data_IF_509900748797
#
_entry.id   IF_509900748797
#
_cell.length_a   1.000
_cell.length_b   1.000
_cell.length_c   1.000
_cell.angle_alpha   90.00
_cell.angle_beta   90.00
_cell.angle_gamma   90.00
#
_symmetry.space_group_name_H-M   'P 1'
#
loop_
_entity.id
_entity.type
_entity.pdbx_description
1 polymer ?
#
# COMPACT_ATOMS: atom_id res chain seq x y z
N UNK A 1 -16.48 -10.76 28.68
CA UNK A 1 -16.86 -10.08 27.91
C UNK A 1 -16.77 -8.36 28.28
N UNK A 2 -15.77 -7.95 28.23
CA UNK A 2 -15.91 -6.72 28.76
C UNK A 2 -16.00 -5.87 27.40
N UNK A 3 -17.62 -5.11 27.39
CA UNK A 3 -18.44 -4.65 26.63
C UNK A 3 -18.43 -3.02 27.36
N UNK A 4 -17.46 -2.17 27.62
CA UNK A 4 -17.03 -1.05 28.10
C UNK A 4 -16.47 -0.31 27.41
N UNK A 5 -17.15 -0.11 25.86
CA UNK A 5 -17.50 1.09 25.46
C UNK A 5 -17.67 0.66 24.05
N UNK A 6 -18.91 1.08 23.09
CA UNK A 6 -19.46 0.85 22.09
C UNK A 6 -18.72 1.12 20.96
N UNK A 7 -17.50 1.96 21.33
CA UNK A 7 -16.30 1.79 20.38
C UNK A 7 -14.92 2.65 21.22
N UNK A 8 -13.64 2.49 21.07
CA UNK A 8 -12.85 3.22 20.97
C UNK A 8 -12.03 4.05 20.00
N UNK A 9 -12.39 5.93 20.97
CA UNK A 9 -11.93 7.09 20.09
C UNK A 9 -10.51 6.79 20.19
N UNK A 10 -9.49 5.74 19.27
CA UNK A 10 -8.69 5.78 19.16
C UNK A 10 -7.49 6.97 18.68
N UNK A 11 -6.50 7.61 19.40
CA UNK A 11 -6.04 8.84 18.70
C UNK A 11 -4.44 8.55 18.46
N UNK A 12 -4.74 8.91 17.11
CA UNK A 12 -2.95 9.59 16.72
C UNK A 12 -2.41 10.68 17.57
N UNK A 13 -1.25 10.09 18.31
CA UNK A 13 0.05 10.95 18.65
C UNK A 13 0.63 11.83 18.28
N UNK A 14 0.33 13.33 18.06
CA UNK A 14 0.78 14.32 17.59
C UNK A 14 2.46 14.46 17.65
N UNK A 15 2.73 14.08 18.69
CA UNK A 15 4.37 14.42 18.95
C UNK A 15 5.20 12.94 18.80
N UNK A 16 4.45 11.67 18.19
CA UNK A 16 5.39 10.83 17.82
C UNK A 16 5.20 10.87 16.45
N UNK A 17 4.62 11.93 15.49
CA UNK A 17 5.12 12.15 14.26
C UNK A 17 5.87 12.33 13.80
N UNK A 18 6.51 11.84 12.49
CA UNK A 18 7.61 11.96 11.91
C UNK A 18 8.91 11.02 12.52
N UNK A 19 8.72 9.94 14.15
CA UNK A 19 9.41 9.34 14.32
C UNK A 19 9.82 8.16 13.16
N UNK A 20 10.84 7.32 13.34
CA UNK A 20 10.50 6.37 12.33
C UNK A 20 10.21 5.17 13.70
N UNK A 21 8.73 4.81 12.63
CA UNK A 21 7.96 3.51 13.10
C UNK A 21 8.65 2.21 13.32
N UNK A 22 9.52 1.63 12.73
CA UNK A 22 9.96 0.26 13.20
C UNK A 22 11.02 0.84 14.79
N UNK A 23 11.81 1.93 14.88
CA UNK A 23 12.28 2.65 16.39
C UNK A 23 10.87 2.83 17.22
N UNK A 24 9.91 3.24 17.10
CA UNK A 24 8.99 3.73 17.76
C UNK A 24 8.25 2.12 18.13
N UNK A 25 7.66 1.58 17.11
CA UNK A 25 7.42 0.00 17.53
C UNK A 25 8.20 -1.09 17.23
N UNK A 26 9.49 -0.68 17.98
CA UNK A 26 10.56 -2.25 18.09
C UNK A 26 10.12 -2.75 18.94
N UNK A 27 9.97 -4.46 17.69
CA UNK A 27 9.55 -5.67 18.83
C UNK A 27 9.90 -5.80 21.01
N UNK A 28 11.00 -5.80 20.90
CA UNK A 28 11.12 -5.57 22.27
C UNK A 28 10.19 -4.51 22.97
N UNK A 29 10.79 -3.09 22.52
CA UNK A 29 10.38 -1.77 23.02
C UNK A 29 8.22 -2.31 23.25
N UNK A 30 7.61 -2.72 22.51
CA UNK A 30 6.40 -3.09 22.33
C UNK A 30 5.99 -4.02 23.27
N UNK A 31 6.95 -4.93 23.52
CA UNK A 31 6.42 -5.87 24.78
C UNK A 31 6.67 -5.34 25.74
N UNK A 32 8.36 -4.51 25.98
CA UNK A 32 7.91 -4.12 27.63
C UNK A 32 6.82 -3.17 27.90
N UNK A 33 6.49 -2.13 26.89
CA UNK A 33 5.88 -1.23 27.14
C UNK A 33 4.36 -1.84 27.41
N UNK A 34 3.93 -3.17 27.17
CA UNK A 34 2.95 -3.79 27.32
C UNK A 34 2.92 -4.49 28.66
N UNK A 35 3.76 -5.00 29.07
CA UNK A 35 4.65 -5.79 30.05
C UNK A 35 4.35 -4.51 31.57
N UNK A 36 4.59 -3.63 31.13
CA UNK A 36 4.64 -2.28 31.85
C UNK A 36 3.59 -1.67 32.41
N UNK A 37 2.69 -1.25 31.04
CA UNK A 37 1.43 -1.21 31.29
C UNK A 37 0.31 -2.40 32.18
N UNK A 38 0.60 -3.48 32.04
CA UNK A 38 0.13 -4.50 32.64
C UNK A 38 0.22 -5.08 33.84
N UNK A 39 1.69 -4.28 34.35
CA UNK A 39 2.01 -4.42 36.02
C UNK A 39 0.99 -3.14 36.78
N UNK A 40 0.76 -2.21 35.87
CA UNK A 40 -0.20 -0.91 36.44
C UNK A 40 -1.91 -1.35 36.56
N UNK A 41 -2.47 -1.98 35.18
CA UNK A 41 -3.38 -1.90 34.55
C UNK A 41 -4.02 -3.34 35.50
N UNK A 42 -2.89 -4.31 35.50
CA UNK A 42 -3.01 -6.11 35.92
C UNK A 42 -4.20 -6.14 37.14
N UNK A 43 -3.41 -6.01 38.20
CA UNK A 43 -4.47 -6.02 39.70
C UNK A 43 -6.09 -5.37 39.61
N UNK A 44 -6.09 -4.00 39.11
CA UNK A 44 -7.39 -3.71 39.07
C UNK A 44 -8.42 -4.43 37.99
N UNK A 45 -7.86 -4.88 36.71
CA UNK A 45 -8.48 -5.99 36.00
C UNK A 45 -8.76 -7.24 36.67
N UNK A 46 -7.55 -7.87 37.20
CA UNK A 46 -8.02 -8.86 37.95
C UNK A 46 -8.97 -8.78 39.15
N UNK A 47 -9.06 -7.90 39.61
CA UNK A 47 -10.12 -7.29 40.64
C UNK A 47 -11.22 -7.51 39.91
N UNK A 48 -11.79 -6.59 39.28
CA UNK A 48 -13.10 -6.73 38.29
C UNK A 48 -13.38 -8.08 37.44
N UNK A 49 -12.15 -9.10 37.25
CA UNK A 49 -12.90 -10.12 36.85
C UNK A 49 -12.67 -11.44 37.71
N UNK A 50 -12.49 -11.10 39.19
CA UNK A 50 -13.04 -12.44 39.95
C UNK A 50 -13.98 -11.97 40.56
N UNK A 51 -15.00 -11.49 40.16
CA UNK A 51 -16.46 -10.99 40.77
C UNK A 51 -17.10 -12.33 39.71
N UNK A 52 -17.93 -12.99 40.56
CA UNK A 52 -18.43 -14.41 40.43
C UNK A 52 -18.87 -14.60 38.83
N UNK A 53 -19.92 -13.38 38.78
CA UNK A 53 -20.49 -13.41 37.59
C UNK A 53 -20.27 -13.09 36.38
N UNK A 54 -19.02 -12.76 36.44
CA UNK A 54 -17.95 -13.02 35.15
C UNK A 54 -17.17 -14.42 34.82
N UNK A 55 -16.93 -15.07 35.82
CA UNK A 55 -16.24 -15.98 36.04
C UNK A 55 -16.97 -17.13 34.97
N UNK A 56 -17.87 -17.60 34.83
CA UNK A 56 -18.58 -18.58 34.34
C UNK A 56 -18.44 -18.15 33.13
N UNK A 57 -18.38 -17.15 32.42
CA UNK A 57 -18.54 -16.90 30.72
C UNK A 57 -17.02 -16.50 29.76
N UNK A 58 -15.96 -16.65 30.66
CA UNK A 58 -14.74 -16.28 30.21
C UNK A 58 -13.37 -17.47 30.46
N UNK A 59 -12.75 -18.31 29.10
CA UNK A 59 -11.44 -18.81 29.32
C UNK A 59 -10.24 -17.88 29.76
N UNK A 60 -10.65 -16.70 29.84
CA UNK A 60 -9.07 -15.29 30.18
C UNK A 60 -8.25 -15.56 31.07
N UNK A 61 -8.11 -16.79 31.67
CA UNK A 61 -6.99 -16.97 32.63
C UNK A 61 -5.59 -16.73 32.35
N UNK A 62 -5.38 -16.43 30.73
CA UNK A 62 -4.09 -16.14 30.13
C UNK A 62 -4.27 -14.57 29.38
N UNK A 63 -5.47 -14.21 29.79
CA UNK A 63 -5.72 -12.80 28.10
C UNK A 63 -4.89 -11.76 28.56
N UNK A 64 -3.81 -11.33 29.70
CA UNK A 64 -2.78 -10.71 29.76
C UNK A 64 -1.75 -11.49 29.40
N UNK A 65 -1.47 -12.92 29.29
CA UNK A 65 -0.59 -13.11 28.93
C UNK A 65 0.20 -13.29 27.67
N UNK A 66 -1.10 -12.95 26.79
CA UNK A 66 -1.24 -12.79 25.52
C UNK A 66 -1.13 -11.42 24.86
N UNK A 67 -1.36 -10.75 26.07
CA UNK A 67 -1.47 -8.97 24.90
C UNK A 67 0.11 -8.69 24.30
N UNK A 68 1.47 -8.95 24.87
CA UNK A 68 2.51 -8.96 23.85
C UNK A 68 2.85 -9.49 22.51
N UNK A 69 2.23 -11.07 22.34
CA UNK A 69 1.65 -11.17 20.92
C UNK A 69 0.98 -10.63 20.08
N UNK A 70 -0.49 -10.07 20.94
CA UNK A 70 -0.97 -9.32 20.15
C UNK A 70 -1.06 -7.73 19.68
N UNK A 71 -0.24 -7.30 20.60
CA UNK A 71 0.38 -6.13 19.95
C UNK A 71 1.37 -6.30 18.71
N UNK A 72 2.12 -7.42 18.67
CA UNK A 72 2.99 -7.77 17.68
C UNK A 72 2.01 -7.59 16.44
N UNK A 73 1.20 -8.20 16.34
CA UNK A 73 0.15 -8.86 15.57
C UNK A 73 -0.65 -7.43 15.16
N UNK A 74 -1.15 -6.90 15.85
CA UNK A 74 -1.35 -5.41 15.06
C UNK A 74 -0.35 -4.16 14.51
N UNK A 75 0.57 -4.39 15.36
CA UNK A 75 2.49 -3.72 14.92
C UNK A 75 2.73 -4.12 13.21
N UNK A 76 2.19 -5.40 13.30
CA UNK A 76 2.73 -6.18 11.48
C UNK A 76 1.43 -5.02 10.53
N UNK A 77 0.28 -4.96 11.53
CA UNK A 77 -0.89 -4.48 10.87
C UNK A 77 -0.75 -3.36 10.04
N UNK A 78 -0.46 -2.22 10.96
CA UNK A 78 -0.12 -1.09 11.34
C UNK A 78 0.75 0.10 11.04
N UNK A 79 1.65 -1.50 10.31
CA UNK A 79 3.19 -0.62 10.04
C UNK A 79 3.31 -0.97 8.65
N UNK A 80 1.81 -2.01 7.95
CA UNK A 80 1.77 -2.26 6.52
C UNK A 80 2.58 -3.53 6.04
N UNK A 81 3.24 -3.97 6.99
CA UNK A 81 3.88 -5.53 6.71
C UNK A 81 3.26 -6.57 6.80
N UNK A 82 2.10 -6.93 6.58
CA UNK A 82 0.65 -7.39 6.24
C UNK A 82 -0.40 -6.76 5.38
N UNK A 83 -1.25 -7.14 3.89
CA UNK A 83 -2.27 -6.69 3.77
C UNK A 83 -3.45 -7.10 4.85
N UNK A 84 -5.16 -6.42 5.10
CA UNK A 84 -5.79 -6.21 5.75
C UNK A 84 -6.14 -7.91 5.43
N UNK A 85 -6.34 -8.48 4.26
CA UNK A 85 -6.76 -9.55 3.63
C UNK A 85 -5.76 -10.69 3.46
N UNK A 86 -4.94 -10.53 4.03
CA UNK A 86 -3.95 -11.77 4.62
C UNK A 86 -4.17 -12.05 6.02
N UNK A 87 -4.26 -10.52 7.17
CA UNK A 87 -4.54 -10.30 8.27
C UNK A 87 -5.78 -11.18 8.60
N UNK A 88 -6.36 -11.06 8.03
CA UNK A 88 -7.96 -11.54 8.31
C UNK A 88 -8.22 -13.01 8.58
N UNK A 89 -7.60 -13.78 7.90
CA UNK A 89 -7.70 -15.14 7.75
C UNK A 89 -6.94 -15.98 8.61
N UNK A 90 -5.91 -15.44 8.94
CA UNK A 90 -4.71 -15.99 9.95
C UNK A 90 -5.49 -15.86 11.29
N UNK A 91 -6.96 -14.86 11.79
CA UNK A 91 -6.89 -14.31 12.90
C UNK A 91 -8.39 -14.49 13.15
N UNK A 92 -9.07 -15.66 12.53
CA UNK A 92 -10.43 -15.45 12.03
C UNK A 92 -11.28 -16.17 13.50
N UNK A 93 -10.81 -17.24 13.93
CA UNK A 93 -10.97 -17.63 15.48
C UNK A 93 -10.95 -17.03 16.77
N UNK A 94 -10.22 -15.47 16.47
CA UNK A 94 -9.32 -15.08 17.88
C UNK A 94 -9.76 -13.76 17.52
N UNK A 95 -10.87 -13.37 17.11
CA UNK A 95 -11.30 -11.92 17.12
C UNK A 95 -11.76 -10.86 18.19
N UNK A 96 -11.83 -12.26 19.47
CA UNK A 96 -12.32 -11.96 20.59
C UNK A 96 -10.89 -11.25 21.28
N UNK A 97 -10.19 -12.01 21.02
CA UNK A 97 -8.36 -11.55 21.52
C UNK A 97 -8.10 -10.40 21.03
N UNK A 98 -8.09 -10.14 20.03
CA UNK A 98 -8.04 -8.20 19.00
C UNK A 98 -8.52 -7.92 19.69
N UNK A 99 -10.17 -7.81 20.19
CA UNK A 99 -11.13 -7.00 20.91
C UNK A 99 -10.25 -6.53 21.98
N UNK A 100 -9.93 -7.46 22.83
CA UNK A 100 -9.85 -7.42 24.28
C UNK A 100 -8.18 -6.68 24.68
N UNK A 101 -7.54 -6.98 23.50
CA UNK A 101 -6.73 -6.40 23.06
C UNK A 101 -6.93 -4.69 23.42
N UNK A 102 -7.44 -4.09 22.49
CA UNK A 102 -8.14 -2.79 22.28
C UNK A 102 -8.83 -2.27 23.48
N UNK A 103 -9.79 -3.31 24.21
CA UNK A 103 -10.60 -2.50 25.53
C UNK A 103 -9.57 -2.44 26.39
N UNK A 104 -8.26 -3.30 26.89
CA UNK A 104 -7.12 -3.12 27.31
C UNK A 104 -6.39 -1.80 27.22
N UNK A 105 -6.31 -1.85 26.60
CA UNK A 105 -5.59 -0.30 26.18
C UNK A 105 -6.23 0.85 26.47
N UNK A 106 -7.49 0.77 25.89
CA UNK A 106 -8.78 1.80 26.22
C UNK A 106 -8.84 2.06 28.00
N UNK A 107 -8.89 0.36 28.85
CA UNK A 107 -9.31 0.67 30.07
C UNK A 107 -7.79 1.45 30.65
N UNK A 108 -6.69 0.85 29.73
CA UNK A 108 -5.28 2.12 30.66
C UNK A 108 -5.59 2.90 31.01
N UNK A 109 -6.25 3.60 29.59
CA UNK A 109 -6.18 5.21 29.44
C UNK A 109 -6.89 5.77 30.11
N UNK A 110 -8.05 4.99 31.24
CA UNK A 110 -8.60 5.60 31.86
C UNK A 110 -8.24 6.15 33.64
N UNK A 111 -7.01 5.17 33.45
CA UNK A 111 -6.23 4.99 34.92
C UNK A 111 -4.96 6.36 34.59
N UNK A 112 -5.37 7.71 35.89
CA UNK A 112 -4.92 8.45 36.26
C UNK A 112 -3.65 8.28 36.31
N UNK A 113 -2.53 7.28 36.57
CA UNK A 113 -1.56 6.71 36.87
C UNK A 113 -0.55 6.55 35.66
N UNK A 114 -1.91 6.33 34.31
CA UNK A 114 -1.03 5.68 32.76
C UNK A 114 -1.36 7.46 31.88
N UNK A 115 -2.10 7.99 32.16
CA UNK A 115 -2.94 9.10 31.45
C UNK A 115 -1.29 9.66 30.36
N UNK A 116 -0.36 9.95 31.08
CA UNK A 116 0.59 10.89 30.36
C UNK A 116 1.95 10.08 30.03
N UNK A 117 1.73 8.70 30.23
CA UNK A 117 3.06 7.77 30.49
C UNK A 117 3.09 7.54 28.54
N UNK A 118 4.27 7.22 28.15
CA UNK A 118 5.01 7.11 26.86
C UNK A 118 4.84 5.86 26.15
N UNK A 119 4.68 4.67 27.64
CA UNK A 119 4.03 3.51 27.01
C UNK A 119 2.97 3.47 26.76
N UNK A 120 1.54 4.18 27.67
CA UNK A 120 0.66 3.90 26.61
C UNK A 120 0.58 4.38 25.52
N UNK A 121 1.13 6.01 25.50
CA UNK A 121 0.75 6.66 24.25
C UNK A 121 1.24 6.18 23.11
N UNK A 122 2.56 5.21 23.45
CA UNK A 122 2.73 4.64 21.93
C UNK A 122 1.82 3.05 21.35
N UNK A 123 1.24 2.50 22.81
CA UNK A 123 0.19 1.31 22.58
C UNK A 123 -1.28 2.24 21.71
N UNK A 124 -1.84 3.46 22.53
CA UNK A 124 -2.58 3.87 21.75
C UNK A 124 -2.29 4.42 20.21
N UNK A 125 -1.01 5.15 20.06
CA UNK A 125 -0.65 5.62 18.85
C UNK A 125 -0.66 4.10 18.06
N UNK A 126 -0.14 3.09 17.88
CA UNK A 126 -0.23 1.60 17.56
C UNK A 126 -1.75 1.46 16.99
N UNK A 127 -2.80 1.75 17.65
CA UNK A 127 -3.82 1.06 17.73
C UNK A 127 -4.92 2.53 16.89
N UNK A 128 -4.20 3.57 16.58
CA UNK A 128 -4.53 4.85 16.21
C UNK A 128 -4.25 4.46 14.52
N UNK A 129 -2.63 3.90 14.53
CA UNK A 129 -2.40 3.58 12.82
C UNK A 129 -3.31 2.15 12.51
N UNK A 130 -3.70 1.26 13.37
CA UNK A 130 -4.47 0.41 12.81
C UNK A 130 -6.05 0.57 12.20
N UNK A 131 -6.18 1.74 13.17
CA UNK A 131 -7.51 2.28 12.91
C UNK A 131 -7.63 2.85 11.45
N UNK A 132 -6.46 4.02 11.29
CA UNK A 132 -6.17 3.82 9.74
C UNK A 132 -6.21 3.31 8.72
N UNK A 133 -5.36 2.31 9.17
CA UNK A 133 -5.37 1.33 7.96
C UNK A 133 -6.11 0.57 7.44
N UNK A 134 -7.64 0.18 8.57
CA UNK A 134 -8.83 -0.32 8.38
C UNK A 134 -9.06 1.00 7.65
N UNK A 135 -9.82 2.11 7.88
CA UNK A 135 -9.86 3.55 7.27
C UNK A 135 -9.54 3.62 5.87
N UNK A 136 -8.44 3.20 5.31
CA UNK A 136 -7.66 3.09 3.99
C UNK A 136 -7.94 2.30 2.90
N UNK A 137 -9.04 0.93 3.88
CA UNK A 137 -8.56 -0.44 2.83
C UNK A 137 -9.49 -0.53 1.62
N UNK A 138 -9.37 -0.46 0.59
CA UNK A 138 -10.10 -0.70 -0.01
C UNK A 138 -11.41 -1.55 -0.29
N UNK A 139 -11.68 -2.26 0.51
CA UNK A 139 -12.60 -3.24 1.12
C UNK A 139 -13.60 -2.36 2.22
N UNK A 140 -13.75 -1.16 1.96
CA UNK A 140 -14.30 -0.14 2.33
C UNK A 140 -16.31 -0.60 2.68
N UNK A 141 -16.91 -1.51 2.14
CA UNK A 141 -18.24 -2.13 2.38
C UNK A 141 -17.90 -3.22 3.53
N UNK A 142 -16.75 -3.06 3.54
CA UNK A 142 -16.60 -4.33 5.23
C UNK A 142 -16.01 -3.56 6.09
N UNK A 143 -15.40 -2.26 6.30
CA UNK A 143 -15.27 -1.58 7.14
C UNK A 143 -15.83 -1.53 8.31
N UNK A 144 -17.64 -0.81 8.50
CA UNK A 144 -18.38 -0.86 9.60
C UNK A 144 -18.54 -2.18 10.19
N UNK A 145 -18.41 -3.55 9.57
CA UNK A 145 -18.43 -4.44 10.23
C UNK A 145 -17.12 -5.09 11.34
N UNK A 146 -16.34 -4.66 10.23
CA UNK A 146 -14.49 -5.12 10.99
C UNK A 146 -14.00 -4.12 12.00
N UNK A 147 -14.93 -3.14 12.05
CA UNK A 147 -14.29 -1.97 12.81
C UNK A 147 -15.35 -1.90 14.58
N UNK A 148 -16.70 -2.95 13.99
CA UNK A 148 -17.53 -3.19 15.49
C UNK A 148 -16.84 -4.08 15.89
N UNK A 149 -16.28 -5.30 14.98
CA UNK A 149 -15.83 -6.59 15.85
C UNK A 149 -14.72 -6.33 16.34
N UNK A 150 -13.99 -5.53 15.99
CA UNK A 150 -12.42 -5.19 16.91
C UNK A 150 -12.52 -3.95 18.06
N UNK A 151 -13.84 -3.49 18.20
CA UNK A 151 -14.14 -2.17 19.30
C UNK A 151 -13.90 -1.36 18.66
N UNK A 152 -13.35 -0.97 17.61
CA UNK A 152 -12.38 0.11 17.12
C UNK A 152 -13.56 1.38 16.48
N UNK A 153 -13.35 2.55 16.14
CA UNK A 153 -14.15 3.42 15.81
C UNK A 153 -13.17 3.87 14.79
N UNK A 154 -14.03 4.56 13.64
CA UNK A 154 -13.64 5.24 12.59
C UNK A 154 -14.32 6.26 12.29
N UNK A 155 -13.53 7.65 12.82
CA UNK A 155 -14.00 8.80 12.88
C UNK A 155 -14.40 9.18 10.73
N UNK A 156 -14.81 10.12 10.41
CA UNK A 156 -15.55 10.24 9.45
C UNK A 156 -14.90 9.67 8.36
N UNK A 157 -16.05 8.71 8.20
CA UNK A 157 -15.45 7.85 6.95
C UNK A 157 -15.40 7.96 5.86
N UNK A 158 -14.00 7.85 4.69
CA UNK A 158 -13.83 8.78 3.43
C UNK A 158 -13.20 9.60 3.15
N UNK A 159 -13.23 10.67 4.72
CA UNK A 159 -12.08 11.72 4.66
C UNK A 159 -10.71 11.50 5.78
N UNK A 160 -9.98 12.23 5.29
CA UNK A 160 -8.58 12.17 5.75
C UNK A 160 -8.73 13.84 6.72
N UNK A 161 -8.05 14.04 8.40
CA UNK A 161 -7.59 14.69 8.84
C UNK A 161 -6.17 14.60 8.79
N UNK A 162 -5.12 16.15 9.30
CA UNK A 162 -4.12 16.54 8.39
C UNK A 162 -3.18 15.31 9.70
N UNK A 163 -3.59 14.82 10.69
CA UNK A 163 -2.70 13.91 11.41
C UNK A 163 -2.92 12.15 11.04
N UNK A 164 -3.78 12.02 10.47
CA UNK A 164 -3.67 11.02 9.88
C UNK A 164 -3.04 10.68 8.74
N UNK A 165 -3.20 11.45 7.52
CA UNK A 165 -1.98 11.52 6.53
C UNK A 165 -0.73 11.72 6.98
N UNK A 166 0.01 12.83 7.77
CA UNK A 166 1.14 12.62 8.46
C UNK A 166 1.65 11.39 9.08
N UNK A 167 0.54 10.26 9.53
CA UNK A 167 0.90 9.03 10.42
C UNK A 167 1.26 8.38 9.16
N UNK A 168 0.14 8.31 8.03
CA UNK A 168 0.50 7.51 6.97
C UNK A 168 1.85 7.66 6.24
N UNK A 169 2.23 9.05 6.39
CA UNK A 169 3.34 9.30 5.26
C UNK A 169 4.91 9.16 6.24
N UNK A 170 4.47 8.94 7.85
CA UNK A 170 5.89 9.22 8.47
C UNK A 170 6.16 10.63 8.58
N UNK A 171 5.54 11.72 8.57
CA UNK A 171 5.68 13.59 8.32
C UNK A 171 5.11 13.74 9.58
N UNK A 172 5.67 14.79 10.01
CA UNK A 172 5.02 16.38 11.12
C UNK A 172 3.54 16.63 10.36
N UNK A 173 2.61 16.64 11.29
CA UNK A 173 1.28 17.30 10.74
C UNK A 173 1.87 18.73 10.50
N UNK A 174 2.75 19.90 10.32
CA UNK A 174 2.63 20.98 9.69
C UNK A 174 3.49 20.78 8.43
N UNK A 175 3.75 19.23 7.95
CA UNK A 175 3.82 19.31 6.40
C UNK A 175 2.47 18.99 5.67
N UNK A 176 1.66 18.50 6.22
CA UNK A 176 0.80 17.98 5.84
C UNK A 176 0.06 19.32 5.59
N UNK A 177 -0.38 19.66 6.51
CA UNK A 177 -0.87 21.29 6.77
C UNK A 177 -0.75 22.20 5.59
N UNK A 178 0.79 22.61 5.22
CA UNK A 178 1.05 23.68 3.95
C UNK A 178 0.82 22.84 2.91
N UNK A 179 1.04 21.62 2.45
CA UNK A 179 0.58 21.47 1.44
C UNK A 179 -0.99 21.47 1.00
N UNK A 180 -1.95 21.32 2.35
CA UNK A 180 -3.45 21.57 2.43
C UNK A 180 -3.29 23.44 1.51
N UNK A 181 -3.21 24.11 2.45
CA UNK A 181 -2.47 25.43 2.00
C UNK A 181 -1.59 25.89 0.95
N UNK A 182 -0.87 25.32 0.08
CA UNK A 182 -0.67 25.52 -1.46
C UNK A 182 -1.62 24.33 -2.15
N UNK A 183 -2.57 24.13 -1.68
CA UNK A 183 -3.81 23.37 -2.87
C UNK A 183 -3.23 22.11 -3.22
N UNK A 184 -2.30 21.54 -2.52
CA UNK A 184 -1.57 20.39 -3.13
C UNK A 184 -3.08 19.34 -3.01
N UNK A 185 -3.56 19.01 -1.83
CA UNK A 185 -5.36 18.30 -1.95
C UNK A 185 -6.14 19.60 -1.72
N UNK A 186 -7.43 19.44 -1.87
CA UNK A 186 -8.61 19.86 -1.59
C UNK A 186 -8.89 19.34 -0.75
N UNK A 187 -8.94 20.31 0.85
CA UNK A 187 -9.78 19.53 2.12
C UNK A 187 -11.31 20.54 2.37
N UNK A 188 -11.94 19.78 2.25
CA UNK A 188 -13.27 20.53 3.33
C UNK A 188 -13.21 20.68 4.88
N UNK A 189 -13.50 21.83 4.78
CA UNK A 189 -13.44 22.34 5.91
C UNK A 189 -13.76 21.56 7.43
N UNK A 190 -15.25 21.02 7.16
CA UNK A 190 -15.69 20.11 8.17
C UNK A 190 -15.22 18.79 8.21
N UNK A 191 -14.95 18.15 7.29
CA UNK A 191 -14.20 16.93 7.29
C UNK A 191 -12.80 16.20 7.05
N UNK A 192 -12.21 17.22 6.54
CA UNK A 192 -10.88 16.96 6.05
C UNK A 192 -10.61 16.71 4.12
N UNK A 193 -9.60 16.00 4.13
CA UNK A 193 -9.13 15.65 2.49
C UNK A 193 -10.15 14.55 2.32
N UNK A 194 -10.80 14.17 1.51
CA UNK A 194 -11.60 12.64 0.91
C UNK A 194 -10.18 12.09 0.63
N UNK A 195 -10.13 10.67 0.91
CA UNK A 195 -9.86 9.61 1.09
C UNK A 195 -9.17 9.11 -0.53
N UNK A 196 -9.31 9.45 -1.62
CA UNK A 196 -9.23 9.61 -2.66
C UNK A 196 -8.19 10.32 -3.57
N UNK A 197 -8.10 12.02 -2.96
CA UNK A 197 -7.43 13.10 -3.10
C UNK A 197 -5.93 12.68 -1.95
N UNK A 198 -6.22 11.95 -0.80
CA UNK A 198 -5.16 11.93 0.27
C UNK A 198 -4.02 10.83 -0.74
N UNK A 199 -4.49 9.80 -0.93
CA UNK A 199 -4.20 8.61 -1.23
C UNK A 199 -3.14 8.91 -2.72
N UNK A 200 -3.63 9.52 -3.85
CA UNK A 200 -3.03 9.91 -4.74
C UNK A 200 -1.89 10.97 -4.26
N UNK A 201 -1.73 11.56 -3.48
CA UNK A 201 -0.47 12.58 -2.68
C UNK A 201 0.31 11.67 -2.16
N UNK A 202 -0.37 10.89 -1.40
CA UNK A 202 0.36 9.93 -0.22
C UNK A 202 1.68 9.19 -1.06
N UNK A 203 0.88 8.24 -2.10
CA UNK A 203 1.62 7.18 -3.07
C UNK A 203 3.09 8.24 -3.45
N UNK A 204 2.81 9.43 -3.67
CA UNK A 204 4.22 10.12 -4.01
C UNK A 204 5.22 10.20 -2.79
N UNK A 205 4.70 9.98 -1.85
CA UNK A 205 6.21 10.24 -0.46
C UNK A 205 6.41 8.70 -0.56
N UNK A 206 7.99 9.29 -0.17
CA UNK A 206 8.84 7.48 0.47
C UNK A 206 8.13 7.24 1.69
N UNK A 207 7.81 7.62 2.30
CA UNK A 207 7.22 7.23 3.80
C UNK A 207 5.90 6.67 4.08
N UNK A 208 5.02 6.52 2.40
CA UNK A 208 3.65 6.36 2.57
C UNK A 208 3.67 4.65 3.05
N UNK A 209 3.16 4.48 4.21
CA UNK A 209 2.77 2.78 4.57
C UNK A 209 2.15 1.97 3.88
N UNK A 210 0.97 2.67 3.16
CA UNK A 210 0.44 1.89 2.21
C UNK A 210 0.49 1.60 1.12
N UNK A 211 1.63 1.76 0.26
CA UNK A 211 1.23 1.67 -1.25
C UNK A 211 0.27 0.31 -2.20
N UNK A 212 0.51 -0.35 -1.04
CA UNK A 212 -0.47 -1.63 -2.11
C UNK A 212 -2.04 -1.58 -1.94
N UNK A 213 -2.60 -0.14 -1.33
CA UNK A 213 -3.95 0.07 -1.28
C UNK A 213 -4.00 0.88 -2.57
N UNK A 214 -3.26 1.62 -3.08
CA UNK A 214 -2.92 2.20 -4.60
C UNK A 214 -3.35 1.22 -5.34
N UNK A 215 -1.74 -0.05 -5.46
CA UNK A 215 -2.27 -0.64 -6.36
C UNK A 215 -3.30 -1.40 -7.10
N UNK A 216 -4.40 -2.08 -5.33
CA UNK A 216 -5.15 -2.81 -5.78
C UNK A 216 -6.41 -2.32 -6.46
N UNK A 217 -6.02 -1.00 -6.44
CA UNK A 217 -7.55 0.14 -6.68
C UNK A 217 -7.62 0.21 -8.27
N UNK A 218 -7.85 0.07 -9.37
CA UNK A 218 -7.78 0.31 -10.48
C UNK A 218 -7.47 1.89 -11.27
N UNK A 219 -8.41 2.39 -10.35
CA UNK A 219 -8.38 3.51 -11.29
C UNK A 219 -7.35 4.93 -10.61
N UNK A 220 -6.76 4.52 -9.61
CA UNK A 220 -6.11 5.29 -8.72
C UNK A 220 -4.59 5.48 -9.48
N UNK A 221 -4.11 6.69 -8.88
CA UNK A 221 -2.68 7.08 -9.71
C UNK A 221 -1.66 6.03 -9.02
N UNK A 222 -1.12 5.80 -9.70
CA UNK A 222 0.65 4.93 -9.75
C UNK A 222 1.76 5.60 -9.70
N UNK A 223 2.64 5.09 -9.24
CA UNK A 223 4.47 5.66 -9.59
C UNK A 223 5.26 4.59 -10.06
N UNK A 224 6.76 4.75 -10.90
CA UNK A 224 7.71 3.88 -11.13
C UNK A 224 7.56 2.56 -10.04
N UNK A 225 8.10 3.03 -8.54
CA UNK A 225 8.19 1.97 -7.60
C UNK A 225 6.99 1.30 -7.05
N UNK A 226 5.96 1.83 -7.30
CA UNK A 226 4.52 0.89 -7.06
C UNK A 226 4.35 0.14 -7.92
N UNK A 227 4.68 0.38 -9.60
CA UNK A 227 3.97 -0.38 -10.56
C UNK A 227 5.12 -1.71 -10.67
N UNK A 228 7.11 -1.08 -10.31
CA UNK A 228 7.91 -2.29 -10.23
C UNK A 228 7.63 -3.42 -9.01
N UNK A 229 7.08 -2.94 -7.79
CA UNK A 229 6.42 -3.70 -6.81
C UNK A 229 5.76 -5.05 -7.37
N UNK A 230 4.15 -4.37 -8.05
CA UNK A 230 3.43 -4.79 -8.46
C UNK A 230 3.82 -5.68 -9.58
N UNK A 231 4.24 -5.47 -10.75
CA UNK A 231 4.39 -6.52 -11.59
C UNK A 231 5.97 -7.42 -10.87
N UNK A 232 6.36 -7.59 -9.96
CA UNK A 232 7.31 -8.39 -9.30
C UNK A 232 6.46 -9.68 -8.84
N UNK A 233 4.51 -9.67 -8.81
CA UNK A 233 3.50 -9.99 -8.49
C UNK A 233 3.30 -10.65 -9.39
N UNK A 234 2.85 -10.10 -10.80
CA UNK A 234 2.17 -10.59 -12.08
C UNK A 234 2.90 -11.56 -12.49
N UNK A 235 2.09 -12.39 -13.33
CA UNK A 235 2.03 -13.68 -13.86
C UNK A 235 2.65 -13.52 -15.13
N UNK A 236 2.26 -12.09 -15.93
CA UNK A 236 2.09 -12.23 -17.02
C UNK A 236 3.66 -11.51 -17.54
N UNK A 237 4.12 -11.29 -16.62
CA UNK A 237 5.93 -10.84 -16.98
C UNK A 237 7.19 -11.33 -16.20
N UNK A 238 8.16 -11.56 -17.02
CA UNK A 238 9.51 -11.78 -15.80
C UNK A 238 10.00 -10.63 -15.92
N UNK A 239 10.37 -10.68 -14.60
CA UNK A 239 12.08 -9.47 -14.82
C UNK A 239 13.41 -9.92 -15.40
N UNK A 240 13.69 -9.21 -15.73
CA UNK A 240 15.15 -9.78 -16.93
C UNK A 240 16.27 -8.72 -16.04
N UNK A 241 16.19 -7.50 -16.25
CA UNK A 241 17.21 -6.99 -15.58
C UNK A 241 17.15 -5.38 -15.07
N UNK A 242 17.90 -4.95 -13.95
CA UNK A 242 18.34 -3.59 -13.79
C UNK A 242 19.35 -2.91 -14.74
N UNK A 243 18.61 -2.09 -15.04
CA UNK A 243 19.97 -1.01 -16.17
C UNK A 243 20.09 0.54 -15.12
N UNK A 244 21.03 0.17 -14.21
CA UNK A 244 21.54 1.16 -13.70
C UNK A 244 21.36 2.44 -14.01
N UNK A 245 21.68 3.02 -15.46
CA UNK A 245 22.11 4.54 -15.70
C UNK A 245 21.52 4.55 -16.61
N UNK A 246 20.14 3.68 -16.65
CA UNK A 246 18.91 4.79 -16.81
C UNK A 246 17.21 4.58 -15.51
N UNK A 247 17.79 4.33 -14.59
CA UNK A 247 17.14 3.92 -13.63
C UNK A 247 15.87 3.31 -13.66
N UNK A 248 15.99 1.99 -14.45
CA UNK A 248 15.10 1.59 -15.36
C UNK A 248 15.02 0.05 -14.52
N UNK A 249 13.96 -0.64 -14.25
CA UNK A 249 13.98 -2.10 -14.63
C UNK A 249 13.41 -2.41 -15.58
N UNK A 250 14.06 -3.59 -16.53
CA UNK A 250 13.43 -4.02 -17.84
C UNK A 250 12.72 -5.44 -17.42
N UNK A 251 11.18 -5.57 -17.86
CA UNK A 251 10.12 -6.39 -17.76
C UNK A 251 9.92 -7.35 -19.57
N UNK A 252 10.20 -8.54 -19.06
CA UNK A 252 9.44 -9.12 -20.57
C UNK A 252 8.10 -9.56 -20.58
N UNK A 253 7.11 -9.37 -21.55
CA UNK A 253 5.64 -10.21 -21.47
C UNK A 253 6.33 -11.31 -21.75
N UNK A 254 5.30 -12.32 -21.04
CA UNK A 254 4.88 -13.79 -20.95
C UNK A 254 4.10 -14.02 -22.26
N UNK A 255 4.54 -14.73 -23.50
CA UNK A 255 3.58 -14.76 -24.50
C UNK A 255 3.97 -14.12 -25.46
N UNK A 256 4.60 -12.86 -25.50
CA UNK A 256 4.58 -11.84 -26.37
C UNK A 256 6.33 -11.76 -26.95
N UNK A 257 7.05 -12.28 -26.05
CA UNK A 257 8.36 -11.68 -26.10
C UNK A 257 8.75 -10.48 -26.67
N UNK A 258 7.66 -9.46 -25.91
CA UNK A 258 7.90 -8.44 -26.17
C UNK A 258 8.83 -7.70 -24.62
N UNK A 259 9.05 -6.63 -24.56
CA UNK A 259 9.80 -6.17 -23.44
C UNK A 259 9.46 -4.84 -23.31
N UNK A 260 9.72 -4.18 -22.02
CA UNK A 260 9.40 -2.87 -21.79
C UNK A 260 9.89 -2.66 -20.69
N UNK A 261 10.78 -1.34 -20.23
CA UNK A 261 11.36 -0.83 -19.23
C UNK A 261 10.74 0.19 -18.06
N UNK A 262 10.26 0.02 -16.66
CA UNK A 262 9.75 1.17 -16.19
C UNK A 262 10.58 1.51 -15.41
N UNK A 263 10.61 2.98 -14.84
CA UNK A 263 11.38 3.88 -13.86
C UNK A 263 11.53 3.34 -12.78
N UNK A 264 11.63 2.41 -12.11
CA UNK A 264 11.93 1.65 -10.78
C UNK A 264 11.67 2.65 -9.48
N UNK A 265 12.70 3.70 -9.64
CA UNK A 265 12.47 4.87 -8.49
C UNK A 265 11.67 5.87 -8.46
N UNK A 266 11.20 5.59 -9.56
CA UNK A 266 10.16 7.11 -10.00
C UNK A 266 8.81 7.27 -9.07
N UNK A 267 9.18 8.27 -8.13
CA UNK A 267 8.09 8.89 -7.50
C UNK A 267 6.83 9.19 -7.43
N UNK A 268 6.91 10.17 -8.79
CA UNK A 268 5.86 11.47 -8.93
C UNK A 268 5.20 10.34 -10.09
N UNK A 269 6.38 9.61 -10.96
CA UNK A 269 5.52 9.32 -12.86
C UNK A 269 5.57 7.58 -12.64
N UNK A 270 5.04 7.13 -13.22
CA UNK A 270 5.07 5.57 -13.89
C UNK A 270 5.74 6.16 -15.26
N UNK A 271 6.93 6.05 -15.63
CA UNK A 271 7.80 6.39 -17.11
C UNK A 271 7.88 4.66 -17.61
N UNK A 272 7.20 4.55 -18.34
CA UNK A 272 7.65 3.06 -19.70
C UNK A 272 7.80 3.90 -20.27
N UNK A 273 8.99 3.16 -20.56
CA UNK A 273 10.12 3.03 -21.87
C UNK A 273 10.05 1.36 -22.87
N UNK A 274 9.78 1.36 -24.20
CA UNK A 274 9.58 0.51 -24.47
C UNK A 274 10.03 0.56 -26.52
N UNK A 275 10.34 -0.41 -26.85
CA UNK A 275 10.52 -0.04 -28.58
C UNK A 275 9.26 -0.58 -29.42
N UNK A 276 8.46 0.12 -30.20
CA UNK A 276 7.23 0.28 -30.79
C UNK A 276 7.33 0.61 -31.57
N UNK A 277 6.81 0.19 -32.60
CA UNK A 277 6.34 0.74 -34.03
C UNK A 277 4.66 0.82 -34.25
N UNK A 278 4.03 1.17 -33.49
CA UNK A 278 2.57 1.39 -33.04
C UNK A 278 2.18 2.63 -31.60
N UNK A 279 2.65 3.83 -32.27
CA UNK A 279 2.40 4.50 -31.38
C UNK A 279 0.71 4.97 -30.62
N UNK A 280 0.11 4.69 -32.03
CA UNK A 280 -1.22 4.47 -31.63
C UNK A 280 -1.76 3.66 -30.90
N UNK A 281 -1.87 2.79 -31.16
CA UNK A 281 -2.16 1.84 -29.94
C UNK A 281 -1.42 1.68 -28.55
N UNK A 282 -0.50 2.07 -28.72
CA UNK A 282 -0.22 2.46 -26.87
C UNK A 282 -1.05 3.53 -25.99
N UNK A 283 -0.93 4.66 -27.39
CA UNK A 283 -2.11 5.72 -26.67
C UNK A 283 -3.47 5.48 -26.41
N UNK A 284 -3.61 4.25 -27.47
CA UNK A 284 -5.15 4.04 -27.34
C UNK A 284 -5.15 2.60 -26.15
N UNK A 285 -3.82 2.29 -25.55
CA UNK A 285 -3.68 1.39 -24.26
C UNK A 285 -3.99 2.39 -23.18
N UNK A 286 -3.78 3.57 -22.94
CA UNK A 286 -3.94 4.84 -21.93
C UNK A 286 -2.70 5.48 -21.89
N UNK A 287 -1.42 5.50 -22.48
CA UNK A 287 -0.63 5.98 -22.24
C UNK A 287 -0.29 7.37 -22.10
N UNK A 288 -0.08 8.39 -21.22
CA UNK A 288 -0.30 9.65 -21.39
C UNK A 288 1.37 10.60 -22.30
N UNK A 289 1.49 11.34 -22.66
CA UNK A 289 1.81 12.17 -22.88
C UNK A 289 3.21 11.57 -23.44
N UNK A 290 2.94 10.20 -24.56
CA UNK A 290 3.52 9.66 -25.32
C UNK A 290 4.77 10.38 -26.20
N UNK A 291 5.90 10.27 -25.74
CA UNK A 291 7.19 10.55 -27.14
C UNK A 291 7.98 9.46 -27.43
N UNK A 292 8.74 9.82 -28.74
CA UNK A 292 9.77 9.24 -29.60
C UNK A 292 10.92 9.70 -28.92
N UNK A 293 11.67 9.05 -28.35
CA UNK A 293 13.23 9.09 -27.65
C UNK A 293 14.54 8.30 -28.37
N UNK A 294 14.32 8.35 -29.65
CA UNK A 294 14.99 7.43 -30.66
C UNK A 294 16.04 8.88 -30.84
N UNK A 295 16.03 9.72 -30.66
CA UNK A 295 16.75 10.44 -31.10
C UNK A 295 17.54 10.94 -29.84
N UNK A 296 17.30 10.59 -28.55
CA UNK A 296 18.35 11.03 -27.50
C UNK A 296 19.34 10.57 -27.30
N UNK A 297 20.07 11.52 -27.07
CA UNK A 297 21.59 10.54 -26.42
C UNK A 297 21.66 9.53 -25.49
N UNK A 298 20.65 9.05 -25.27
CA UNK A 298 20.71 7.64 -24.17
C UNK A 298 20.28 6.97 -25.02
N UNK A 299 19.74 6.86 -26.66
CA UNK A 299 18.85 5.94 -27.26
C UNK A 299 19.84 4.30 -27.29
N UNK A 300 20.98 4.66 -27.34
CA UNK A 300 21.94 3.76 -27.65
C UNK A 300 22.10 2.48 -26.51
N UNK A 301 21.57 3.15 -25.34
CA UNK A 301 21.99 2.26 -24.13
C UNK A 301 20.02 2.14 -24.14
N UNK A 302 19.06 2.58 -24.21
CA UNK A 302 17.87 2.13 -24.51
C UNK A 302 18.09 0.75 -25.53
N UNK A 303 18.41 1.00 -26.97
CA UNK A 303 18.83 -0.25 -27.94
C UNK A 303 19.42 -1.11 -27.46
N UNK A 304 20.46 -1.24 -26.78
CA UNK A 304 21.32 -2.14 -26.27
C UNK A 304 20.08 -2.68 -24.89
N UNK A 305 19.58 -2.09 -24.05
CA UNK A 305 18.85 -2.70 -23.15
C UNK A 305 17.57 -4.01 -23.62
N UNK A 306 17.22 -3.85 -24.95
CA UNK A 306 16.07 -4.07 -25.18
C UNK A 306 16.15 -5.10 -26.96
N UNK A 307 17.71 -4.95 -26.67
CA UNK A 307 18.14 -6.43 -28.46
C UNK A 307 17.89 -7.57 -27.94
N UNK A 308 17.12 -8.02 -27.15
CA UNK A 308 16.68 -9.47 -27.07
C UNK A 308 14.92 -9.35 -27.08
N UNK A 309 14.47 -8.01 -27.23
CA UNK A 309 12.96 -8.09 -27.62
C UNK A 309 12.57 -8.00 -29.04
N UNK A 310 11.32 -8.76 -29.37
CA UNK A 310 10.41 -8.64 -30.29
C UNK A 310 9.50 -8.20 -30.65
N UNK A 311 10.22 -6.64 -31.64
CA UNK A 311 8.93 -5.80 -31.95
C UNK A 311 9.11 -5.85 -33.47
N UNK A 312 7.88 -5.62 -34.61
CA UNK A 312 8.01 -5.43 -35.83
C UNK A 312 9.36 -5.01 -36.58
N UNK A 313 10.22 -5.89 -37.44
CA UNK A 313 11.48 -5.48 -38.27
C UNK A 313 12.62 -5.68 -37.36
N UNK A 314 12.81 -6.25 -35.90
CA UNK A 314 13.51 -6.35 -34.91
C UNK A 314 13.57 -5.33 -34.69
N UNK A 315 14.10 -5.35 -32.95
CA UNK A 315 14.32 -4.59 -31.97
C UNK A 315 15.41 -3.12 -31.78
N UNK A 316 16.36 -3.87 -32.54
CA UNK A 316 17.68 -2.46 -32.95
C UNK A 316 16.92 -1.28 -33.85
N UNK A 317 15.81 -1.95 -34.49
CA UNK A 317 15.37 -0.50 -35.44
C UNK A 317 14.10 0.04 -35.19
N UNK A 318 13.37 -0.55 -34.43
CA UNK A 318 11.85 -0.45 -33.60
C UNK A 318 12.34 1.11 -32.68
N UNK A 319 11.56 2.52 -33.48
CA UNK A 319 11.21 3.54 -32.41
C UNK A 319 11.17 3.49 -30.92
N UNK A 320 11.96 3.87 -30.19
CA UNK A 320 12.08 4.27 -28.40
C UNK A 320 10.52 5.07 -28.10
N UNK A 321 9.83 4.32 -27.59
CA UNK A 321 8.82 5.53 -26.96
C UNK A 321 9.00 5.51 -25.26
N UNK A 322 8.58 6.67 -25.03
CA UNK A 322 8.47 7.02 -23.63
C UNK A 322 6.98 7.67 -23.45
N UNK A 323 6.15 7.25 -22.65
CA UNK A 323 5.20 7.63 -21.96
C UNK A 323 4.14 7.41 -20.60
N UNK A 324 4.18 7.99 -19.84
CA UNK A 324 3.28 7.90 -18.56
C UNK A 324 2.06 6.93 -18.61
N UNK A 325 2.59 5.96 -17.41
CA UNK A 325 1.51 5.28 -16.77
C UNK A 325 0.51 5.96 -15.47
N UNK A 326 -1.04 6.48 -16.02
CA UNK A 326 -1.22 7.46 -14.72
C UNK A 326 -1.87 6.35 -13.59
N UNK A 327 -2.44 5.42 -14.17
CA UNK A 327 -3.37 4.35 -13.40
C UNK A 327 -2.72 2.77 -13.22
N UNK A 328 -2.98 2.14 -12.24
CA UNK A 328 -2.88 0.53 -12.56
C UNK A 328 -3.70 -0.10 -13.49
N UNK A 329 -4.85 0.50 -13.59
CA UNK A 329 -6.10 0.17 -14.97
C UNK A 329 -5.21 0.63 -16.50
N UNK A 330 -4.73 1.44 -16.19
CA UNK A 330 -3.64 1.57 -17.72
C UNK A 330 -2.72 0.69 -17.66
N UNK A 331 -1.58 0.53 -16.69
CA UNK A 331 -0.94 -0.91 -16.61
C UNK A 331 -1.43 -1.95 -16.96
N UNK A 332 -1.94 -2.27 -16.52
CA UNK A 332 -3.57 -3.77 -16.87
C UNK A 332 -3.22 -3.61 -18.32
N UNK A 333 -4.25 -2.88 -18.66
CA UNK A 333 -4.20 -2.72 -20.25
C UNK A 333 -3.24 -2.85 -21.24
N UNK A 334 -1.87 -1.93 -20.53
CA UNK A 334 -0.71 -1.89 -21.51
C UNK A 334 -0.41 -3.46 -21.72
N UNK A 335 -0.32 -3.81 -20.64
CA UNK A 335 0.49 -5.65 -20.63
C UNK A 335 -0.80 -6.27 -21.08
N UNK A 336 -1.87 -6.41 -21.48
CA UNK A 336 -3.20 -6.74 -22.63
C UNK A 336 -2.56 -6.69 -23.66
N UNK A 337 -2.60 -5.68 -24.07
CA UNK A 337 -2.09 -4.89 -25.74
C UNK A 337 -0.87 -5.37 -25.95
N UNK A 338 0.31 -5.58 -25.12
CA UNK A 338 1.53 -6.18 -25.32
C UNK A 338 1.47 -7.57 -25.37
N UNK A 339 0.87 -8.39 -25.35
CA UNK A 339 0.35 -9.49 -24.66
C UNK A 339 -0.06 -10.26 -26.72
N UNK A 340 -1.47 -9.62 -26.52
CA UNK A 340 -2.33 -9.86 -27.73
C UNK A 340 -1.76 -9.38 -29.13
N UNK A 341 -1.04 -8.07 -29.75
CA UNK A 341 -0.09 -7.30 -30.80
C UNK A 341 0.59 -8.66 -30.80
N UNK A 342 1.16 -9.76 -30.23
CA UNK A 342 2.12 -10.79 -30.34
C UNK A 342 1.44 -12.20 -31.03
N UNK A 343 -0.29 -12.34 -30.65
CA UNK A 343 -0.46 -13.16 -31.11
C UNK A 343 -1.14 -13.10 -32.48
N UNK A 344 -1.74 -11.89 -33.21
CA UNK A 344 -1.67 -11.15 -34.15
C UNK A 344 -0.86 -11.47 -34.78
N UNK A 345 0.56 -10.76 -35.06
CA UNK A 345 1.96 -11.17 -35.41
C UNK A 345 2.33 -13.12 -35.95
N UNK A 346 1.57 -13.66 -34.77
CA UNK A 346 1.77 -15.29 -35.60
C UNK A 346 0.28 -15.80 -36.13
N UNK A 347 -0.45 -15.13 -35.96
CA UNK A 347 -1.41 -15.65 -37.20
C UNK A 347 -1.58 -15.37 -38.57
N UNK A 348 -0.97 -13.96 -38.68
CA UNK A 348 -0.71 -13.58 -39.64
C UNK A 348 -0.04 -14.32 -41.15
N UNK A 349 -1.02 -14.84 -41.92
CA UNK A 349 -0.70 -16.49 -43.04
C UNK A 349 0.98 -15.98 -43.49
N UNK A 350 1.98 -16.65 -43.38
CA UNK A 350 2.99 -16.39 -44.35
C UNK A 350 2.48 -15.97 -45.54
N UNK A 351 2.51 -15.08 -46.77
CA UNK A 351 2.74 -14.71 -47.80
C UNK A 351 3.48 -15.63 -48.48
N UNK A 352 4.01 -16.63 -48.79
CA UNK A 352 4.60 -17.54 -49.54
C UNK A 352 5.00 -16.75 -50.90
N UNK A 353 6.36 -16.03 -51.00
CA UNK A 353 6.26 -15.90 -52.29
C UNK A 353 5.91 -16.70 -53.56
N UNK A 354 4.72 -16.52 -54.38
CA UNK A 354 4.48 -17.07 -55.75
C UNK A 354 6.10 -17.01 -56.41
N UNK A 355 6.69 -17.92 -56.51
CA UNK A 355 7.76 -17.95 -56.84
C UNK A 355 7.14 -18.09 -58.85
N UNK A 356 7.31 -17.24 -59.55
CA UNK A 356 7.21 -17.41 -61.11
C UNK A 356 7.77 -18.41 -61.42
N UNK A 357 6.84 -19.26 -61.82
CA UNK A 357 7.11 -20.25 -63.23
C UNK A 357 8.06 -19.79 -64.26
N UNK A 358 9.03 -20.18 -64.51
CA UNK A 358 10.03 -20.07 -65.64
C UNK A 358 9.32 -21.39 -66.53
N UNK A 359 8.66 -20.78 -67.63
CA UNK A 359 8.78 -21.48 -69.00
C UNK A 359 8.31 -21.04 -69.58
#
# INVERSE_FOLDING_TARGET
MFQAAKSAKLALDSTLLGDSLEALFAPAQLIDDVQWVSGFAGPSLQRLLHVPALRERSPQRDALGKMPELALAWRRLACGEVSLSDWLPQHDAEWAAYSDFVSFVMYASTLIELHDKPSLRRLQHLLGLAALRLKLDPLIHRQPELAVRLGIMIDTPGYLVAVEIAAACQLRVASVRNAISRREMIADPAHGVPVDAALDWMVQRRGFLYPVINAITPGRRINGRLANQWLQQDPRVEQLRRVTRLRMMQWRVLGSRRCFGVNEQGLHHCLVTLPADDPDGLAAAGLDALEDRSDDSAVALYRQSFAAAVVGGGASEAPIHQGVVPTMQVLDTLLDYLADTAQAARGAPSERPCQADQE
#
